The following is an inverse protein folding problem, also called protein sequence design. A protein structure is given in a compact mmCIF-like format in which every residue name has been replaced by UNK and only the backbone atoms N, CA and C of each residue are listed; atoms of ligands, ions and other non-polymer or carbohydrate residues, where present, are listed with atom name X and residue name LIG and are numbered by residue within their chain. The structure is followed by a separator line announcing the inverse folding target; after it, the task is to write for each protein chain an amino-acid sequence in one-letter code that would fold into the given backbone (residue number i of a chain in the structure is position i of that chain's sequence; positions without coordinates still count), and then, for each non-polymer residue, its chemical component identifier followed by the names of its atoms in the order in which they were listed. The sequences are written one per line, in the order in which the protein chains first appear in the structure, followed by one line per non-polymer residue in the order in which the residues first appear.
data_IF_041274352059
#
_entry.id   IF_041274352059
#
_cell.length_a   1.000
_cell.length_b   1.000
_cell.length_c   1.000
_cell.angle_alpha   90.00
_cell.angle_beta   90.00
_cell.angle_gamma   90.00
#
_symmetry.space_group_name_H-M   'P 1'
#
loop_
_entity.id
_entity.type
_entity.pdbx_description
1 polymer ?
#
# COMPACT_ATOMS: atom_id res chain seq x y z
N UNK A 1 -37.04 -3.00 -0.50
CA UNK A 1 -36.54 -4.38 -0.07
C UNK A 1 -35.26 -4.01 -0.68
N UNK A 2 -34.12 -3.12 0.39
CA UNK A 2 -32.99 -2.61 0.06
C UNK A 2 -32.06 -3.70 0.44
N UNK A 3 -30.97 -3.90 -0.71
CA UNK A 3 -29.88 -5.23 -0.15
C UNK A 3 -28.81 -4.17 0.26
N UNK A 4 -27.95 -5.19 1.20
CA UNK A 4 -26.85 -4.60 1.59
C UNK A 4 -25.41 -4.19 0.81
N UNK A 5 -25.22 -3.54 0.44
CA UNK A 5 -24.18 -3.35 -0.27
C UNK A 5 -22.65 -3.97 0.40
N UNK A 6 -22.40 -4.86 0.03
CA UNK A 6 -21.37 -5.87 0.94
C UNK A 6 -19.86 -4.85 0.28
N UNK A 7 -19.73 -3.96 1.15
CA UNK A 7 -18.50 -3.42 1.07
C UNK A 7 -17.44 -3.83 1.52
N UNK A 8 -16.42 -5.16 0.51
CA UNK A 8 -16.12 -5.73 0.75
C UNK A 8 -14.84 -5.15 1.12
N UNK A 9 -14.22 -4.92 2.27
CA UNK A 9 -12.92 -4.48 3.11
C UNK A 9 -12.18 -5.33 2.41
N UNK A 10 -11.14 -5.54 0.96
CA UNK A 10 -10.57 -5.68 0.04
C UNK A 10 -9.31 -5.20 0.84
N UNK A 11 -8.93 -6.12 1.99
CA UNK A 11 -7.41 -5.85 2.63
C UNK A 11 -6.42 -6.52 1.06
N UNK A 12 -5.36 -5.63 0.18
CA UNK A 12 -4.65 -6.74 -0.62
C UNK A 12 -4.14 -7.57 -0.28
N UNK A 13 -4.28 -8.48 -0.87
CA UNK A 13 -3.67 -10.14 -0.25
C UNK A 13 -2.49 -9.83 -0.56
N UNK A 14 -2.03 -9.81 0.66
CA UNK A 14 -0.41 -10.36 1.08
C UNK A 14 0.15 -11.78 0.49
N UNK A 15 0.01 -11.65 -0.89
CA UNK A 15 0.87 -13.39 -1.14
C UNK A 15 2.17 -13.13 -0.51
N UNK A 16 2.71 -13.93 -0.35
CA UNK A 16 3.68 -14.49 0.14
C UNK A 16 4.85 -14.06 -1.01
N UNK A 17 5.82 -13.23 -0.04
CA UNK A 17 7.10 -12.85 -0.94
C UNK A 17 7.52 -13.47 -1.53
N UNK A 18 7.21 -14.68 -2.32
CA UNK A 18 7.87 -15.95 -3.19
C UNK A 18 7.76 -15.51 -4.65
N UNK A 19 8.52 -13.87 -5.53
CA UNK A 19 8.19 -14.04 -6.82
C UNK A 19 7.28 -12.84 -6.86
N UNK A 20 7.21 -11.68 -5.82
CA UNK A 20 6.27 -10.44 -7.05
C UNK A 20 7.21 -9.64 -7.90
N UNK A 21 6.33 -9.54 -8.94
CA UNK A 21 7.01 -8.88 -10.44
C UNK A 21 7.65 -7.69 -9.79
N UNK A 22 8.13 -7.25 -10.47
CA UNK A 22 8.98 -5.63 -10.26
C UNK A 22 7.57 -4.28 -10.56
N UNK A 23 6.65 -4.94 -11.83
CA UNK A 23 5.17 -4.35 -11.93
C UNK A 23 4.49 -4.50 -10.61
N UNK A 24 4.19 -5.52 -9.69
CA UNK A 24 3.26 -5.77 -8.41
C UNK A 24 4.04 -4.80 -7.45
N UNK A 25 5.55 -4.94 -7.21
CA UNK A 25 6.29 -4.43 -6.23
C UNK A 25 5.99 -2.70 -6.44
N UNK A 26 6.03 -1.84 -7.58
CA UNK A 26 5.95 -0.75 -8.21
C UNK A 26 4.61 0.12 -7.46
N UNK A 27 3.59 -1.25 -8.05
CA UNK A 27 1.97 -0.41 -7.69
C UNK A 27 2.04 -0.82 -6.37
N UNK A 28 2.73 -1.72 -5.23
CA UNK A 28 2.50 -1.43 -3.65
C UNK A 28 2.83 -0.17 -3.02
N UNK A 29 3.80 0.39 -3.78
CA UNK A 29 5.07 1.56 -3.57
C UNK A 29 3.89 2.53 -3.49
N UNK A 30 3.04 2.70 -5.00
CA UNK A 30 2.60 4.01 -5.39
C UNK A 30 1.22 3.74 -4.88
N UNK A 31 1.03 2.71 -4.22
CA UNK A 31 -0.73 2.66 -3.56
C UNK A 31 -0.19 2.87 -2.15
N UNK A 32 0.69 2.45 -1.14
CA UNK A 32 0.93 2.91 -0.10
C UNK A 32 1.47 4.34 0.37
N UNK A 33 2.29 5.08 -0.73
CA UNK A 33 2.59 6.27 -1.44
C UNK A 33 1.15 7.37 -1.44
N UNK A 34 0.46 7.22 -2.25
CA UNK A 34 -1.39 7.19 -2.21
C UNK A 34 -1.65 7.66 -0.77
N UNK A 35 -1.98 6.64 -0.27
CA UNK A 35 -2.55 6.06 1.31
C UNK A 35 -2.00 7.01 2.15
N UNK A 36 -0.48 7.34 2.00
CA UNK A 36 0.29 8.26 3.15
C UNK A 36 -0.33 9.67 2.85
N UNK A 37 0.05 10.19 1.74
CA UNK A 37 -0.34 11.61 1.19
C UNK A 37 -1.78 11.73 1.17
N UNK A 38 -3.18 10.78 1.21
CA UNK A 38 -4.05 10.66 1.59
C UNK A 38 -4.50 11.35 2.78
N UNK A 39 -3.89 10.30 3.88
CA UNK A 39 -3.89 10.23 5.97
C UNK A 39 -3.67 11.65 6.30
N UNK A 40 -2.68 12.28 5.34
CA UNK A 40 -1.87 13.77 5.45
C UNK A 40 -2.72 14.70 4.88
N UNK A 41 -3.52 14.64 3.76
CA UNK A 41 -4.47 15.71 3.80
C UNK A 41 -6.18 16.16 4.44
N UNK A 42 -6.25 14.86 5.33
CA UNK A 42 -7.84 14.67 5.94
C UNK A 42 -7.58 15.88 6.95
N UNK A 43 -8.40 16.17 7.06
CA UNK A 43 -9.05 17.62 7.96
C UNK A 43 -7.80 17.35 9.61
N UNK A 44 -8.76 15.96 10.05
CA UNK A 44 -8.21 15.64 11.29
C UNK A 44 -7.11 14.83 11.06
N UNK A 45 -5.52 15.01 10.85
CA UNK A 45 -4.39 14.35 10.31
C UNK A 45 -4.19 12.67 11.16
N UNK A 46 -4.07 11.52 10.16
CA UNK A 46 -3.94 10.67 11.18
C UNK A 46 -2.21 10.21 10.99
N UNK A 47 -1.66 11.12 11.88
CA UNK A 47 -0.10 10.67 11.49
C UNK A 47 0.33 9.20 12.07
N UNK A 48 -0.09 8.87 12.79
CA UNK A 48 0.33 7.29 13.08
C UNK A 48 -0.19 6.37 11.74
N UNK A 49 -1.18 6.26 10.76
CA UNK A 49 -1.89 6.04 10.07
C UNK A 49 -0.81 6.27 9.10
N UNK A 50 -0.58 7.40 8.70
CA UNK A 50 0.35 7.76 7.36
C UNK A 50 1.62 7.22 7.88
N UNK A 51 2.38 7.51 8.83
CA UNK A 51 3.85 6.78 9.14
C UNK A 51 3.76 5.63 8.87
N UNK A 52 3.03 4.54 9.35
CA UNK A 52 2.86 2.76 9.06
C UNK A 52 2.65 2.90 7.31
N UNK A 53 1.97 3.95 6.67
CA UNK A 53 1.94 3.40 5.13
C UNK A 53 3.12 4.24 4.15
N UNK A 54 4.08 4.91 4.67
CA UNK A 54 5.13 5.14 4.74
C UNK A 54 5.95 4.19 4.63
N UNK A 55 6.23 3.55 6.05
CA UNK A 55 7.14 2.42 6.06
C UNK A 55 6.69 1.35 5.15
N UNK A 56 5.44 1.25 4.91
CA UNK A 56 5.20 -0.18 3.73
C UNK A 56 5.80 0.46 2.33
N UNK A 57 5.66 1.43 2.26
CA UNK A 57 6.31 2.38 0.74
C UNK A 57 7.62 2.27 0.56
N UNK A 58 8.23 2.82 1.96
CA UNK A 58 9.57 2.45 1.97
C UNK A 58 10.39 0.68 1.92
N UNK A 59 9.69 -0.27 2.46
CA UNK A 59 9.95 -1.55 2.19
C UNK A 59 9.64 -2.15 0.86
N UNK A 60 8.18 -1.41 0.17
CA UNK A 60 8.20 -1.99 -0.86
C UNK A 60 9.38 -1.50 -2.27
N UNK A 61 9.65 0.09 -1.70
CA UNK A 61 10.63 0.41 -2.77
C UNK A 61 12.08 0.28 -2.46
N UNK A 62 12.46 -0.51 -1.25
CA UNK A 62 13.89 -1.57 -1.17
C UNK A 62 13.56 -3.04 -2.04
N UNK A 63 12.92 -3.57 -1.53
CA UNK A 63 12.11 -4.78 -2.44
C UNK A 63 12.55 -4.68 -3.73
N UNK A 64 11.93 -3.29 -4.64
CA UNK A 64 11.79 -3.23 -5.91
C UNK A 64 13.43 -2.87 -6.40
N UNK A 65 14.11 -2.39 -5.29
CA UNK A 65 15.79 -2.06 -5.97
C UNK A 65 16.19 -3.20 -5.71
N UNK A 66 16.05 -4.12 -5.03
CA UNK A 66 17.01 -5.64 -4.72
C UNK A 66 16.36 -6.57 -6.07
N UNK A 67 15.30 -6.06 -6.41
CA UNK A 67 14.71 -7.15 -7.61
C UNK A 67 15.38 -6.17 -8.76
N UNK A 68 15.47 -5.11 -9.14
CA UNK A 68 16.18 -4.30 -10.24
C UNK A 68 17.66 -4.35 -10.44
N UNK A 69 18.61 -4.47 -9.09
CA UNK A 69 19.85 -4.92 -9.46
C UNK A 69 20.66 -6.21 -9.51
N UNK A 70 19.25 -7.03 -9.52
CA UNK A 70 19.58 -8.78 -9.80
C UNK A 70 19.97 -8.53 -11.62
#
# INVERSE_FOLDING_TARGET
MSAPVAAGRRAAPKLPASGLSVIQLHADAHNALSMAAFYLRQPQVNVPAARRKAVQALAALRNLSAALEV
#
